data_IF_783939960128
#
_entry.id   IF_783939960128
#
_cell.length_a   1.000
_cell.length_b   1.000
_cell.length_c   1.000
_cell.angle_alpha   90.00
_cell.angle_beta   90.00
_cell.angle_gamma   90.00
#
_symmetry.space_group_name_H-M   'P 1'
#
loop_
_entity.id
_entity.type
_entity.pdbx_description
1 polymer ?
#
# COMPACT_ATOMS: atom_id res chain seq x y z
N UNK A 1 11.54 30.78 41.56
CA UNK A 1 10.60 30.82 40.13
C UNK A 1 11.53 30.85 38.85
N UNK A 2 11.14 29.53 38.41
CA UNK A 2 11.24 29.13 36.66
C UNK A 2 10.27 28.33 36.38
N UNK A 3 8.68 28.76 36.19
CA UNK A 3 8.12 28.52 35.62
C UNK A 3 7.79 29.18 34.24
N UNK A 4 8.92 30.30 33.94
CA UNK A 4 8.79 31.05 33.17
C UNK A 4 9.39 30.30 31.63
N UNK A 5 10.27 29.46 32.16
CA UNK A 5 11.37 29.03 31.03
C UNK A 5 10.66 27.03 30.11
N UNK A 6 9.63 26.71 31.30
CA UNK A 6 8.81 25.66 31.18
C UNK A 6 8.07 26.25 30.17
N UNK A 7 6.87 27.13 30.75
CA UNK A 7 6.06 27.79 29.73
C UNK A 7 6.17 28.23 28.26
N UNK A 8 7.72 28.35 28.10
CA UNK A 8 8.22 29.18 26.78
C UNK A 8 8.29 27.76 26.01
N UNK A 9 9.41 26.69 26.43
CA UNK A 9 9.45 25.14 26.12
C UNK A 9 8.27 24.80 25.71
N UNK A 10 7.07 24.61 26.46
CA UNK A 10 6.05 23.84 26.05
C UNK A 10 5.17 24.84 24.80
N UNK A 11 5.58 26.17 24.89
CA UNK A 11 4.50 26.45 23.32
C UNK A 11 5.88 26.70 22.51
N UNK A 12 6.88 26.54 22.34
CA UNK A 12 8.05 26.22 21.13
C UNK A 12 7.66 24.60 20.68
N UNK A 13 7.57 23.62 21.81
CA UNK A 13 7.16 22.25 21.81
C UNK A 13 5.82 21.80 21.25
N UNK A 14 4.85 22.86 21.45
CA UNK A 14 3.61 22.54 20.54
C UNK A 14 3.39 22.72 19.22
N UNK A 15 4.26 24.05 19.15
CA UNK A 15 4.50 24.64 17.96
C UNK A 15 5.10 23.50 16.99
N UNK A 16 6.24 22.95 17.31
CA UNK A 16 6.76 21.86 16.68
C UNK A 16 5.92 21.01 16.52
N UNK A 17 5.25 20.35 17.40
CA UNK A 17 4.31 19.49 17.07
C UNK A 17 3.22 19.72 15.89
N UNK A 18 2.90 20.69 16.22
CA UNK A 18 1.44 21.24 14.89
C UNK A 18 1.69 20.88 13.40
N UNK A 19 3.42 21.69 13.49
CA UNK A 19 4.05 21.64 12.03
C UNK A 19 4.37 20.31 11.98
N UNK A 20 5.08 19.77 12.58
CA UNK A 20 4.90 18.33 12.18
C UNK A 20 3.44 17.56 11.84
N UNK A 21 2.57 17.58 12.82
CA UNK A 21 1.26 17.31 12.16
C UNK A 21 0.91 17.64 11.30
N UNK A 22 1.22 18.92 10.78
CA UNK A 22 0.50 19.41 9.31
C UNK A 22 1.32 18.67 8.24
N UNK A 23 2.22 18.79 8.17
CA UNK A 23 3.39 18.28 7.53
C UNK A 23 3.07 16.32 7.20
N UNK A 24 2.77 15.33 8.03
CA UNK A 24 1.84 14.53 8.10
C UNK A 24 0.53 14.40 7.42
N UNK A 25 -0.23 15.50 7.15
CA UNK A 25 -1.37 15.45 7.17
C UNK A 25 -1.07 16.11 5.27
N UNK A 26 0.15 16.60 5.10
CA UNK A 26 -0.05 17.49 3.68
C UNK A 26 0.83 15.60 3.19
N UNK A 27 1.30 15.23 3.51
CA UNK A 27 2.00 13.97 2.91
C UNK A 27 0.99 12.83 2.85
N UNK A 28 0.28 12.53 3.78
CA UNK A 28 -1.02 11.67 3.75
C UNK A 28 -2.25 11.93 2.56
N UNK A 29 -2.39 13.48 2.37
CA UNK A 29 -3.22 14.30 1.85
C UNK A 29 -2.59 14.10 -0.20
N UNK A 30 -1.31 14.26 -0.43
CA UNK A 30 -0.96 13.91 -1.24
C UNK A 30 -0.77 12.58 -2.03
N UNK A 31 -0.72 11.77 -0.86
CA UNK A 31 -0.58 10.49 -1.82
C UNK A 31 -2.23 9.76 -1.67
N UNK A 32 -3.50 10.13 -1.23
CA UNK A 32 -4.57 9.68 -1.49
C UNK A 32 -5.13 10.86 -2.83
N UNK A 33 -4.81 11.79 -2.99
CA UNK A 33 -5.24 12.64 -4.62
C UNK A 33 -3.85 11.98 -5.56
N UNK A 34 -2.59 11.37 -5.41
CA UNK A 34 -2.19 10.11 -6.22
C UNK A 34 -2.91 9.22 -6.60
N UNK A 35 -3.84 8.32 -5.53
CA UNK A 35 -4.80 7.13 -5.37
C UNK A 35 -5.82 7.69 -6.44
N UNK A 36 -6.47 8.73 -6.16
CA UNK A 36 -7.96 9.34 -6.97
C UNK A 36 -7.71 9.47 -8.10
N UNK A 37 -5.87 10.22 -8.52
CA UNK A 37 -6.22 10.56 -9.63
C UNK A 37 -5.44 9.01 -10.53
N UNK A 38 -5.08 8.32 -10.20
CA UNK A 38 -4.75 6.56 -10.99
C UNK A 38 -6.28 5.79 -11.08
N UNK A 39 -6.82 5.99 -9.88
CA UNK A 39 -8.13 5.65 -10.34
C UNK A 39 -9.05 6.04 -10.79
N UNK A 40 -9.33 7.57 -11.19
CA UNK A 40 -9.50 8.41 -11.72
C UNK A 40 -9.07 7.60 -13.37
N UNK A 41 -8.17 8.00 -13.99
CA UNK A 41 -7.82 8.01 -15.10
C UNK A 41 -7.08 5.90 -15.49
N UNK A 42 -7.36 5.50 -14.67
CA UNK A 42 -7.04 3.58 -15.13
C UNK A 42 -9.16 3.47 -15.14
N UNK A 43 -9.81 3.19 -14.54
CA UNK A 43 -10.76 3.58 -14.22
C UNK A 43 -11.77 4.40 -15.32
N UNK A 44 -11.42 5.34 -16.21
CA UNK A 44 -11.85 5.81 -17.03
C UNK A 44 -11.86 5.73 -18.32
N UNK A 45 -10.47 4.17 -18.47
CA UNK A 45 -10.06 3.53 -19.57
C UNK A 45 -10.29 2.55 -19.48
N UNK A 46 -10.81 1.38 -18.34
CA UNK A 46 -11.28 0.39 -17.96
C UNK A 46 -12.21 0.11 -16.68
N UNK A 47 -13.65 0.68 -16.89
CA UNK A 47 -14.37 1.28 -15.98
C UNK A 47 -14.69 -0.28 -14.95
N UNK A 48 -14.63 -1.14 -15.47
CA UNK A 48 -14.97 -2.78 -14.36
C UNK A 48 -13.66 -2.78 -14.09
N UNK A 49 -12.31 -2.35 -14.16
CA UNK A 49 -11.14 -2.81 -13.41
C UNK A 49 -10.96 -3.62 -12.55
N UNK A 50 -10.51 -5.00 -11.99
CA UNK A 50 -10.27 -5.73 -10.86
C UNK A 50 -9.02 -5.12 -10.38
N UNK A 51 -9.35 -5.11 -9.18
CA UNK A 51 -8.42 -4.42 -7.61
C UNK A 51 -7.45 -5.53 -7.35
N UNK A 52 -6.56 -5.39 -7.14
CA UNK A 52 -5.37 -6.30 -6.65
C UNK A 52 -4.59 -5.88 -5.47
N UNK A 53 -5.09 -6.50 -4.59
CA UNK A 53 -3.91 -6.07 -2.94
C UNK A 53 -2.76 -7.10 -2.99
N UNK A 54 -1.55 -5.96 -2.30
CA UNK A 54 -0.41 -7.18 -2.28
C UNK A 54 -0.27 -6.85 -0.92
N UNK A 55 -0.43 -7.51 0.05
CA UNK A 55 0.24 -7.27 1.60
C UNK A 55 1.17 -7.76 2.52
N UNK A 56 1.80 -7.97 3.35
CA UNK A 56 2.59 -8.61 4.07
C UNK A 56 1.76 -9.31 5.34
N UNK A 57 1.59 -10.72 5.38
CA UNK A 57 0.46 -11.12 6.82
C UNK A 57 1.07 -10.39 7.91
N UNK A 58 2.80 -10.40 7.97
CA UNK A 58 3.64 -10.25 9.65
C UNK A 58 4.10 -9.29 9.57
N UNK A 59 3.98 -8.27 8.86
CA UNK A 59 4.80 -6.53 9.20
C UNK A 59 4.03 -5.84 8.03
N UNK A 60 3.90 -4.51 9.32
CA UNK A 60 2.76 -3.50 8.78
C UNK A 60 3.24 -2.39 8.08
N UNK A 61 4.58 -2.30 7.72
CA UNK A 61 5.21 -1.34 6.70
C UNK A 61 6.34 -2.07 5.96
N UNK A 62 5.20 -2.26 4.17
CA UNK A 62 5.81 -2.56 3.29
C UNK A 62 5.68 -1.56 1.74
N UNK A 63 6.58 -1.78 1.36
CA UNK A 63 6.87 -1.16 -0.35
C UNK A 63 6.94 -2.29 -0.88
N UNK A 64 6.43 -2.18 -2.16
CA UNK A 64 6.43 -3.06 -3.46
C UNK A 64 6.57 -2.13 -4.61
N UNK A 65 6.89 -3.49 -5.69
CA UNK A 65 6.44 -2.93 -7.20
C UNK A 65 5.91 -4.43 -7.75
N UNK A 66 5.41 -3.70 -8.40
CA UNK A 66 4.52 -4.56 -9.47
C UNK A 66 4.89 -4.49 -10.86
N UNK A 67 5.32 -5.34 -11.42
CA UNK A 67 5.89 -5.62 -13.19
C UNK A 67 4.61 -6.68 -13.57
N UNK A 68 3.73 -5.97 -14.67
CA UNK A 68 3.48 -6.24 -15.60
C UNK A 68 4.15 -7.36 -16.63
N UNK A 69 3.80 -8.37 -16.85
CA UNK A 69 4.71 -9.44 -18.29
C UNK A 69 3.27 -9.58 -19.25
N UNK A 70 1.98 -9.30 -18.57
CA UNK A 70 1.03 -9.93 -20.04
C UNK A 70 -0.27 -9.15 -18.81
N UNK A 71 -1.25 -8.64 -19.33
CA UNK A 71 -2.30 -7.31 -19.09
C UNK A 71 -1.54 -6.17 -18.90
N UNK A 72 -2.82 -5.35 -18.25
CA UNK A 72 -2.63 -3.65 -17.88
C UNK A 72 -2.94 -3.25 -17.00
N UNK A 73 -1.81 -3.06 -16.01
CA UNK A 73 -1.96 -2.78 -14.48
C UNK A 73 -2.00 -0.93 -14.26
N UNK A 74 -2.65 -0.40 -13.52
CA UNK A 74 -2.11 0.67 -12.71
C UNK A 74 -0.71 0.97 -12.43
N UNK A 75 -0.65 2.13 -11.84
CA UNK A 75 0.64 2.27 -10.81
C UNK A 75 -0.11 1.85 -10.05
N UNK A 76 1.21 1.58 -8.75
CA UNK A 76 0.67 1.04 -7.41
C UNK A 76 0.32 2.20 -6.45
N UNK A 77 -0.79 1.56 -5.21
CA UNK A 77 -0.72 3.13 -4.38
C UNK A 77 -1.49 2.22 -3.37
N UNK A 78 -1.32 3.10 -2.15
CA UNK A 78 -1.61 2.34 -0.36
C UNK A 78 -3.11 1.87 -0.75
N UNK A 79 -3.13 0.68 -0.37
CA UNK A 79 -4.52 -0.10 -0.01
C UNK A 79 -5.77 0.47 0.69
N UNK A 80 -4.85 1.62 1.97
CA UNK A 80 -6.10 1.89 2.24
C UNK A 80 -6.70 3.05 1.17
N UNK A 81 -6.33 3.41 0.66
CA UNK A 81 -6.80 4.54 -0.43
C UNK A 81 -7.81 3.57 -1.34
N UNK A 82 -8.06 2.56 -1.49
CA UNK A 82 -8.99 1.37 -2.16
C UNK A 82 -9.60 0.80 -1.21
N UNK A 83 -10.90 1.14 -0.24
CA UNK A 83 -11.42 0.04 0.85
C UNK A 83 -12.08 -0.78 0.05
N UNK A 84 -12.41 -0.73 -0.78
CA UNK A 84 -13.51 -1.64 -1.62
C UNK A 84 -13.88 -2.96 -1.60
N UNK A 85 -12.61 -3.81 -0.41
CA UNK A 85 -12.35 -5.20 -0.07
C UNK A 85 -11.98 -5.37 0.91
N UNK A 86 -12.02 -4.74 2.07
CA UNK A 86 -11.79 -4.02 3.42
C UNK A 86 -10.40 -4.81 3.88
N UNK A 87 -9.70 -4.38 2.84
CA UNK A 87 -8.06 -4.09 3.17
C UNK A 87 -7.85 -3.17 3.22
N UNK A 88 -6.90 -2.89 4.20
CA UNK A 88 -5.97 -1.33 4.36
C UNK A 88 -4.44 -1.36 4.28
N UNK A 89 -4.29 -2.14 4.79
CA UNK A 89 -2.65 -2.79 4.78
C UNK A 89 -1.70 -3.17 3.57
N UNK A 90 -0.80 -2.49 3.42
CA UNK A 90 0.26 -2.96 1.97
C UNK A 90 -0.14 -1.95 0.75
N UNK A 91 0.03 -2.54 -0.16
CA UNK A 91 -0.31 -1.50 -1.99
C UNK A 91 -1.44 -2.33 -2.64
N UNK A 92 -1.80 -1.45 -3.55
CA UNK A 92 -2.93 -2.31 -4.21
C UNK A 92 -2.43 -1.01 -5.82
N UNK A 93 -3.16 -2.11 -6.71
CA UNK A 93 -3.45 -1.26 -8.05
C UNK A 93 -3.92 -1.82 -9.01
N UNK A 94 -5.52 -0.96 -9.76
CA UNK A 94 -5.88 -1.65 -10.66
C UNK A 94 -5.61 -2.82 -12.17
N UNK A 95 -6.28 -3.59 -12.39
CA UNK A 95 -6.23 -4.31 -13.15
C UNK A 95 -7.31 -4.63 -14.43
N UNK A 96 -6.64 -4.33 -15.69
CA UNK A 96 -7.95 -4.78 -16.56
C UNK A 96 -8.82 -5.98 -16.94
N UNK A 97 -9.56 -6.02 -17.35
CA UNK A 97 -10.08 -7.23 -17.11
C UNK A 97 -9.46 -8.36 -18.46
N UNK A 98 -9.04 -9.08 -18.00
CA UNK A 98 -8.27 -10.20 -19.07
C UNK A 98 -7.16 -11.22 -18.46
N UNK A 99 -6.35 -12.21 -19.36
CA UNK A 99 -5.40 -12.89 -18.75
C UNK A 99 -4.31 -11.88 -18.30
N UNK A 100 -4.12 -12.22 -17.23
CA UNK A 100 -2.92 -11.27 -16.76
C UNK A 100 -1.96 -12.01 -15.84
N UNK A 101 -0.28 -11.99 -16.38
CA UNK A 101 0.55 -11.76 -15.78
C UNK A 101 1.86 -11.21 -14.91
N UNK A 102 1.70 -11.24 -13.42
CA UNK A 102 2.00 -10.20 -13.03
C UNK A 102 3.29 -10.46 -12.10
N UNK A 103 4.82 -10.17 -11.88
CA UNK A 103 5.61 -9.85 -11.16
C UNK A 103 5.56 -9.16 -9.84
N UNK A 104 4.99 -9.79 -8.81
CA UNK A 104 4.95 -8.96 -7.66
C UNK A 104 6.45 -8.85 -6.61
N UNK A 105 6.67 -7.87 -6.43
CA UNK A 105 8.07 -8.06 -4.88
C UNK A 105 7.58 -6.64 -3.83
N UNK A 106 7.49 -7.44 -2.85
CA UNK A 106 7.60 -6.81 -1.22
C UNK A 106 8.80 -6.57 -0.77
N UNK A 107 8.85 -5.23 -0.37
CA UNK A 107 9.94 -5.12 0.64
C UNK A 107 9.31 -4.74 1.62
N UNK A 108 10.26 -5.50 2.83
CA UNK A 108 10.02 -4.52 4.06
C UNK A 108 11.53 -4.42 5.23
N UNK A 109 11.33 -3.77 6.35
CA UNK A 109 12.56 -3.67 7.20
C UNK A 109 12.29 -4.52 8.21
N UNK A 110 12.82 -5.62 8.57
CA UNK A 110 12.93 -6.50 10.08
C UNK A 110 13.81 -5.95 10.83
N UNK A 111 13.01 -5.12 11.87
CA UNK A 111 13.74 -4.70 12.98
C UNK A 111 14.17 -5.88 13.74
N UNK A 112 15.74 -6.46 14.10
CA UNK A 112 16.28 -7.04 14.91
C UNK A 112 16.46 -6.95 16.06
N UNK A 113 17.14 -7.63 17.03
CA UNK A 113 17.50 -7.00 18.59
C UNK A 113 19.33 -6.13 18.16
N UNK A 114 19.98 -6.85 17.01
CA UNK A 114 20.83 -6.48 16.60
C UNK A 114 21.10 -4.98 15.22
N UNK A 115 19.84 -5.07 15.19
CA UNK A 115 19.70 -4.44 13.63
C UNK A 115 18.55 -4.24 12.71
N UNK A 116 18.28 -3.13 11.82
CA UNK A 116 17.37 -3.06 10.66
C UNK A 116 18.18 -4.08 9.64
N UNK A 117 17.27 -5.21 9.16
CA UNK A 117 17.60 -5.83 8.17
C UNK A 117 16.60 -5.57 6.74
N UNK A 118 17.04 -5.36 5.71
CA UNK A 118 16.07 -5.23 4.57
C UNK A 118 15.85 -6.51 3.94
N UNK A 119 14.33 -7.08 3.94
CA UNK A 119 14.11 -8.26 3.46
C UNK A 119 13.38 -7.61 2.20
N UNK A 120 12.82 -8.73 1.05
CA UNK A 120 12.12 -8.46 0.04
C UNK A 120 11.53 -10.15 -0.31
N UNK A 121 10.40 -10.35 -1.11
CA UNK A 121 9.95 -11.60 -1.46
C UNK A 121 9.59 -11.13 -2.81
N UNK A 122 9.81 -12.07 -3.59
CA UNK A 122 9.08 -12.23 -5.53
C UNK A 122 7.60 -13.05 -5.42
N UNK A 123 7.49 -13.15 -6.15
CA UNK A 123 6.07 -13.82 -6.58
C UNK A 123 6.02 -13.80 -7.58
N UNK A 124 5.18 -14.82 -8.63
CA UNK A 124 4.86 -14.58 -9.88
C UNK A 124 3.30 -15.02 -9.68
N UNK A 125 2.05 -14.48 -10.33
CA UNK A 125 0.58 -14.39 -10.29
C UNK A 125 0.40 -14.45 -11.84
N UNK A 126 -0.31 -15.31 -12.39
CA UNK A 126 -1.38 -15.70 -13.66
C UNK A 126 -1.85 -15.91 -12.94
N UNK A 127 -3.77 -15.42 -13.50
CA UNK A 127 -4.58 -15.48 -13.60
C UNK A 127 -5.38 -14.58 -14.30
N UNK A 128 -6.98 -15.23 -14.51
CA UNK A 128 -7.86 -14.20 -15.33
C UNK A 128 -9.13 -13.22 -14.44
N UNK A 129 -8.36 -12.14 -14.86
CA UNK A 129 -9.02 -10.86 -14.53
C UNK A 129 -10.78 -10.67 -14.73
N UNK A 130 -11.48 -10.80 -13.51
CA UNK A 130 -12.82 -10.68 -13.94
C UNK A 130 -13.05 -9.50 -13.87
N UNK A 131 -14.63 -8.90 -14.17
CA UNK A 131 -15.01 -7.22 -14.08
C UNK A 131 -15.19 -6.97 -12.46
N UNK A 132 -14.42 -6.03 -11.68
CA UNK A 132 -14.71 -5.50 -10.84
C UNK A 132 -14.86 -6.25 -9.82
N UNK A 133 -14.16 -7.21 -9.44
CA UNK A 133 -13.45 -8.28 -8.21
C UNK A 133 -12.54 -8.03 -8.40
N UNK A 134 -12.45 -8.76 -7.24
CA UNK A 134 -10.95 -8.16 -6.34
C UNK A 134 -10.11 -9.09 -5.80
N UNK A 135 -8.73 -8.95 -5.49
CA UNK A 135 -7.84 -10.04 -5.46
C UNK A 135 -6.90 -9.91 -4.17
N UNK A 136 -6.55 -10.88 -4.25
CA UNK A 136 -5.05 -10.42 -2.72
C UNK A 136 -3.88 -11.31 -3.38
N UNK A 137 -2.86 -10.97 -2.52
CA UNK A 137 -1.56 -11.42 -3.21
C UNK A 137 -0.73 -11.27 -1.32
N UNK A 138 -1.37 -12.78 -0.93
CA UNK A 138 -1.07 -12.45 1.08
C UNK A 138 0.60 -13.57 0.96
N UNK A 139 1.23 -12.35 1.02
CA UNK A 139 3.04 -12.80 1.40
C UNK A 139 3.54 -12.96 2.91
N UNK A 140 4.17 -14.13 3.19
CA UNK A 140 4.55 -14.26 4.53
C UNK A 140 5.87 -13.81 4.41
N UNK A 141 6.09 -13.36 4.98
CA UNK A 141 7.64 -12.41 5.21
C UNK A 141 8.69 -13.75 5.95
N UNK A 142 8.08 -14.46 7.05
CA UNK A 142 8.75 -15.40 7.91
C UNK A 142 8.96 -16.70 7.19
N UNK A 143 8.22 -17.19 6.60
CA UNK A 143 8.56 -18.46 5.41
C UNK A 143 8.22 -18.48 4.05
N UNK A 144 8.79 -17.17 4.11
CA UNK A 144 8.76 -16.55 2.17
C UNK A 144 7.77 -17.61 1.59
N UNK A 145 6.46 -17.10 1.97
CA UNK A 145 5.26 -17.91 1.17
C UNK A 145 4.46 -16.66 0.70
N UNK A 146 3.85 -17.18 -0.76
CA UNK A 146 2.81 -16.02 -1.52
C UNK A 146 1.63 -16.79 -1.39
N UNK A 147 0.65 -16.29 -1.12
CA UNK A 147 -0.91 -17.10 -1.11
C UNK A 147 -1.75 -16.39 -2.28
N UNK A 148 -2.46 -16.64 -3.39
CA UNK A 148 -3.13 -15.99 -4.43
C UNK A 148 -4.53 -16.30 -3.79
N UNK A 149 -5.28 -14.98 -3.74
CA UNK A 149 -6.97 -15.19 -2.84
C UNK A 149 -7.71 -14.30 -3.95
N UNK A 150 -8.82 -14.85 -4.10
CA UNK A 150 -9.92 -13.97 -4.97
C UNK A 150 -10.70 -13.65 -3.67
N UNK A 151 -10.88 -12.24 -3.55
CA UNK A 151 -11.88 -11.66 -2.56
C UNK A 151 -13.65 -11.57 -3.37
N UNK A 152 -14.21 -11.51 -2.27
CA UNK A 152 -15.37 -11.29 -2.23
C UNK A 152 -15.78 -10.02 -1.51
N UNK A 153 -16.57 -9.07 -2.15
CA UNK A 153 -17.39 -8.30 -1.90
C UNK A 153 -18.39 -8.40 -0.35
N UNK A 154 -18.13 -8.32 0.57
CA UNK A 154 -19.35 -8.31 1.53
C UNK A 154 -20.39 -7.34 1.47
#
# INVERSE_FOLDING_TARGET
MDLGNHVVGIKEAMGIVLVFAAFLLLVRWRARRRSETIARDFLGRYPNAALLYVYLEDAPGNDGKIVSRKGTVSPIFDAGNAPDFGIKKGFACYVAPGPVELDVKASWVEDLYMGKRPRSIRTQVSFQAEPGRGYAVVMNGAGLKSKFVKLHAD
#
